data_IF_462826715063
#
_entry.id   IF_462826715063
#
_cell.length_a   1.000
_cell.length_b   1.000
_cell.length_c   1.000
_cell.angle_alpha   90.00
_cell.angle_beta   90.00
_cell.angle_gamma   90.00
#
_symmetry.space_group_name_H-M   'P 1'
#
loop_
_entity.id
_entity.type
_entity.pdbx_description
1 polymer ?
#
# COMPACT_ATOMS: atom_id res chain seq x y z
N UNK A 1 21.79 -42.25 27.91
CA UNK A 1 21.64 -41.82 26.63
C UNK A 1 20.47 -41.70 25.44
N UNK A 2 20.21 -40.19 26.48
CA UNK A 2 18.75 -39.93 25.64
C UNK A 2 19.40 -38.55 24.51
N UNK A 3 18.40 -38.77 23.45
CA UNK A 3 18.86 -38.51 22.09
C UNK A 3 17.99 -36.94 22.25
N UNK A 4 18.19 -35.55 23.10
CA UNK A 4 17.84 -34.08 22.82
C UNK A 4 17.07 -34.20 21.08
N UNK A 5 15.91 -33.79 21.02
CA UNK A 5 15.21 -33.53 19.73
C UNK A 5 15.68 -31.76 19.69
N UNK A 6 16.22 -31.30 19.04
CA UNK A 6 16.26 -29.92 18.76
C UNK A 6 14.95 -28.99 18.41
N UNK A 7 14.38 -28.49 19.50
CA UNK A 7 13.12 -27.72 19.33
C UNK A 7 13.63 -26.13 18.69
N UNK A 8 13.80 -26.42 17.11
CA UNK A 8 14.51 -25.21 16.41
C UNK A 8 13.06 -24.81 15.77
N UNK A 9 12.08 -23.63 16.38
CA UNK A 9 12.51 -22.10 17.02
C UNK A 9 12.72 -21.42 15.87
N UNK A 10 11.58 -20.71 15.47
CA UNK A 10 11.71 -19.68 14.78
C UNK A 10 10.25 -19.78 14.27
N UNK A 11 9.26 -19.51 15.71
CA UNK A 11 8.21 -18.40 15.75
C UNK A 11 8.87 -16.68 16.06
N UNK A 12 9.50 -16.49 14.74
CA UNK A 12 9.82 -15.09 15.56
C UNK A 12 8.59 -14.51 14.75
N UNK A 13 7.78 -13.62 14.88
CA UNK A 13 6.52 -12.96 14.50
C UNK A 13 7.52 -11.64 13.52
N UNK A 14 6.82 -12.55 12.33
CA UNK A 14 7.15 -11.33 10.93
C UNK A 14 6.49 -10.22 11.39
N UNK A 15 7.30 -9.24 11.46
CA UNK A 15 7.36 -7.89 11.56
C UNK A 15 7.18 -7.23 10.05
N UNK A 16 5.68 -7.27 10.47
CA UNK A 16 5.23 -7.18 9.43
C UNK A 16 5.24 -5.00 8.97
N UNK A 17 6.01 -4.64 7.81
CA UNK A 17 6.46 -3.61 7.14
C UNK A 17 5.54 -2.37 7.69
N UNK A 18 5.79 -1.11 8.14
CA UNK A 18 5.01 -0.29 8.36
C UNK A 18 4.25 -0.05 7.47
N UNK A 19 4.92 0.15 6.31
CA UNK A 19 4.29 0.76 5.02
C UNK A 19 3.52 -0.09 4.67
N UNK A 20 2.74 -1.11 5.05
CA UNK A 20 1.84 -2.21 5.26
C UNK A 20 0.88 -1.56 6.22
N UNK A 21 1.32 -1.64 7.99
CA UNK A 21 0.34 -1.38 9.04
C UNK A 21 -0.01 0.40 9.34
N UNK A 22 0.77 0.95 9.52
CA UNK A 22 0.75 2.52 9.32
C UNK A 22 -0.62 2.71 8.57
N UNK A 23 -0.91 2.88 7.38
CA UNK A 23 -2.49 2.71 6.50
C UNK A 23 -3.23 2.09 7.46
N UNK A 24 -3.12 1.25 7.89
CA UNK A 24 -4.11 0.17 8.74
C UNK A 24 -4.14 0.77 9.95
N UNK A 25 -3.47 1.62 10.97
CA UNK A 25 -3.45 1.91 12.12
C UNK A 25 -4.44 3.19 12.81
N UNK A 26 -4.81 3.70 13.70
CA UNK A 26 -5.15 4.92 14.21
C UNK A 26 -4.21 5.93 14.81
N UNK A 27 -3.09 5.84 14.43
CA UNK A 27 -2.09 7.22 14.12
C UNK A 27 -2.37 7.90 14.10
N UNK A 28 -1.64 9.36 14.51
CA UNK A 28 -2.25 10.59 13.67
C UNK A 28 -1.19 9.84 12.41
N UNK A 29 -1.36 11.57 11.42
CA UNK A 29 -0.86 11.00 9.79
C UNK A 29 0.36 11.58 10.11
N UNK A 30 1.39 12.45 11.17
CA UNK A 30 2.29 12.81 11.11
C UNK A 30 2.99 11.74 11.67
N UNK A 31 2.75 10.68 12.12
CA UNK A 31 3.19 9.21 12.96
C UNK A 31 3.60 8.01 11.96
N UNK A 32 2.17 8.10 10.82
CA UNK A 32 2.33 7.45 9.72
C UNK A 32 3.14 7.53 8.61
N UNK A 33 3.24 8.70 8.51
CA UNK A 33 4.48 9.50 7.64
C UNK A 33 5.74 9.56 8.23
N UNK A 34 6.34 9.64 9.82
CA UNK A 34 7.32 8.80 9.76
C UNK A 34 7.84 7.81 9.78
N UNK A 35 7.18 6.76 9.92
CA UNK A 35 7.24 5.55 10.36
C UNK A 35 7.62 5.03 8.61
N UNK A 36 6.61 5.17 7.77
CA UNK A 36 6.76 5.06 6.36
C UNK A 36 8.14 5.04 5.53
N UNK A 37 8.04 6.84 6.32
CA UNK A 37 9.29 7.42 5.26
C UNK A 37 10.62 6.63 6.16
N UNK A 38 10.51 5.96 7.36
CA UNK A 38 11.94 5.28 7.85
C UNK A 38 11.72 4.36 7.49
N UNK A 39 10.83 3.33 6.64
CA UNK A 39 11.16 2.46 5.94
C UNK A 39 11.41 2.53 4.79
N UNK A 40 11.34 3.42 4.11
CA UNK A 40 11.47 3.58 2.55
C UNK A 40 13.53 3.87 2.50
N UNK A 41 13.13 5.02 3.98
CA UNK A 41 14.45 4.98 4.08
C UNK A 41 15.62 4.02 3.76
N UNK A 42 15.40 3.13 4.95
CA UNK A 42 16.20 1.69 5.04
C UNK A 42 15.58 0.46 4.08
N UNK A 43 14.96 0.84 2.64
CA UNK A 43 14.92 0.20 1.44
C UNK A 43 14.40 -0.67 1.53
N UNK A 44 12.85 -0.40 2.29
CA UNK A 44 11.94 -1.27 2.10
C UNK A 44 11.32 -1.15 0.67
N UNK A 45 10.94 -2.05 -0.07
CA UNK A 45 10.16 -1.74 -1.33
C UNK A 45 8.65 -1.11 -1.45
N UNK A 46 8.23 0.06 -1.88
CA UNK A 46 6.53 0.06 -1.80
C UNK A 46 6.08 -0.76 -2.34
N UNK A 47 6.46 -1.50 -3.65
CA UNK A 47 5.70 -2.37 -4.47
C UNK A 47 5.63 -4.00 -3.76
N UNK A 48 6.66 -4.40 -2.58
CA UNK A 48 6.42 -5.25 -1.82
C UNK A 48 5.40 -6.25 -1.23
N UNK A 49 5.13 -7.40 -1.34
CA UNK A 49 4.20 -8.08 -1.15
C UNK A 49 4.34 -8.01 0.29
N UNK A 50 2.88 -8.11 1.16
CA UNK A 50 2.72 -8.12 2.23
C UNK A 50 3.01 -10.17 2.52
N UNK A 51 3.75 -10.58 3.42
CA UNK A 51 4.20 -11.66 3.66
C UNK A 51 3.06 -12.59 4.74
N UNK A 52 2.39 -11.60 5.10
CA UNK A 52 1.64 -12.60 6.31
C UNK A 52 0.69 -13.57 5.71
N UNK A 53 1.00 -14.92 6.19
CA UNK A 53 0.21 -16.41 5.34
C UNK A 53 -1.29 -16.33 5.90
N UNK A 54 -1.89 -15.83 6.68
CA UNK A 54 -3.05 -16.05 6.94
C UNK A 54 -4.40 -15.32 5.92
N UNK A 55 -5.15 -16.04 5.04
CA UNK A 55 -6.12 -15.86 4.77
C UNK A 55 -7.06 -15.10 5.39
N UNK A 56 -7.04 -13.38 4.98
CA UNK A 56 -7.74 -12.33 5.61
C UNK A 56 -7.03 -11.24 6.66
N UNK A 57 -5.74 -11.61 6.88
CA UNK A 57 -4.75 -10.83 7.52
C UNK A 57 -3.69 -9.83 6.65
N UNK A 58 -3.55 -10.65 4.69
CA UNK A 58 -2.88 -10.27 4.17
C UNK A 58 -3.30 -9.16 3.48
N UNK A 59 -2.70 -7.65 3.65
CA UNK A 59 -3.04 -6.50 2.85
C UNK A 59 -2.36 -6.12 1.82
N UNK A 60 -2.17 -6.82 1.19
CA UNK A 60 -1.33 -7.02 -0.43
C UNK A 60 0.03 -6.16 -0.40
N UNK A 61 -0.30 -5.03 -1.30
CA UNK A 61 0.43 -3.76 -1.30
C UNK A 61 0.29 -2.63 -0.56
N UNK A 62 1.94 -2.31 0.13
CA UNK A 62 1.38 -0.85 0.59
C UNK A 62 0.07 0.00 -0.04
N UNK A 63 0.25 0.03 -1.00
CA UNK A 63 -0.88 1.08 -1.33
C UNK A 63 -2.38 0.09 -1.45
N UNK A 64 -2.34 -0.86 -1.68
CA UNK A 64 -3.47 -1.92 -1.20
C UNK A 64 -4.27 -1.64 0.15
N UNK A 65 -3.03 -1.26 0.80
CA UNK A 65 -3.47 -1.07 2.31
C UNK A 65 -3.96 0.37 2.35
N UNK A 66 -3.81 1.13 2.06
CA UNK A 66 -4.11 2.45 2.08
C UNK A 66 -5.84 2.66 1.42
N UNK A 67 -5.87 1.71 0.39
CA UNK A 67 -7.06 1.64 -0.47
C UNK A 67 -8.37 1.03 0.47
N UNK A 68 -7.81 0.23 1.61
CA UNK A 68 -8.75 -0.83 2.25
C UNK A 68 -9.56 -0.45 3.14
N UNK A 69 -11.34 -0.40 2.86
CA UNK A 69 -11.77 0.61 3.49
C UNK A 69 -12.62 -0.41 4.60
N UNK A 70 -12.37 -1.65 4.70
CA UNK A 70 -13.21 -2.86 5.54
C UNK A 70 -12.65 -3.20 6.52
N UNK A 71 -11.35 -2.93 6.76
CA UNK A 71 -10.46 -3.50 7.90
C UNK A 71 -9.79 -1.97 8.59
N UNK A 72 -10.15 -0.56 8.22
CA UNK A 72 -9.59 0.43 9.02
C UNK A 72 -10.49 0.49 10.46
N UNK A 73 -9.23 -0.14 11.64
CA UNK A 73 -9.94 0.36 12.68
C UNK A 73 -10.93 1.56 12.77
N UNK A 74 -11.86 1.21 14.10
CA UNK A 74 -13.00 2.39 14.54
C UNK A 74 -13.62 3.25 13.20
N UNK A 75 -13.79 4.41 13.46
CA UNK A 75 -14.33 5.47 12.46
C UNK A 75 -13.29 6.26 11.38
N UNK A 76 -12.30 5.89 11.49
CA UNK A 76 -10.87 6.30 10.29
C UNK A 76 -11.38 6.18 9.20
N UNK A 77 -11.11 7.52 8.43
CA UNK A 77 -12.06 7.66 7.07
C UNK A 77 -10.63 7.53 6.38
N UNK A 78 -10.78 7.00 4.76
CA UNK A 78 -9.72 6.60 3.74
C UNK A 78 -9.30 7.47 3.26
N UNK A 79 -9.62 8.92 3.19
CA UNK A 79 -9.38 10.04 2.79
C UNK A 79 -8.19 10.61 4.18
N UNK A 80 -7.61 9.54 4.90
CA UNK A 80 -6.89 9.99 6.25
C UNK A 80 -5.46 9.54 5.53
N UNK A 81 -5.53 8.36 4.47
CA UNK A 81 -4.29 7.55 4.02
C UNK A 81 -4.11 8.84 2.60
N UNK A 82 -4.74 9.83 2.06
CA UNK A 82 -4.03 10.67 1.06
C UNK A 82 -3.04 11.14 1.40
N UNK A 83 -1.84 11.27 2.55
CA UNK A 83 -0.46 11.91 2.44
C UNK A 83 0.03 10.40 2.22
N UNK A 84 -0.03 9.43 3.16
CA UNK A 84 0.66 8.25 2.69
C UNK A 84 0.53 7.47 1.31
N UNK A 85 -0.62 7.50 0.76
CA UNK A 85 -0.48 7.46 -0.90
C UNK A 85 0.22 8.66 -1.74
N UNK A 86 -0.03 9.58 -1.50
CA UNK A 86 1.14 10.60 -2.35
C UNK A 86 2.47 10.24 -1.54
N UNK A 87 2.85 10.15 -0.56
CA UNK A 87 4.40 9.28 -0.62
C UNK A 87 4.30 8.19 -1.17
N UNK A 88 3.62 6.75 -1.13
CA UNK A 88 3.84 6.12 -1.80
C UNK A 88 4.24 6.13 -3.18
N UNK A 89 3.62 7.10 -4.10
CA UNK A 89 3.43 7.29 -5.14
C UNK A 89 4.91 8.10 -5.66
N UNK A 90 4.91 9.30 -4.54
CA UNK A 90 6.70 9.74 -5.39
C UNK A 90 7.74 8.86 -4.86
N UNK A 91 7.79 7.63 -4.20
CA UNK A 91 8.89 6.61 -4.49
C UNK A 91 8.71 5.42 -5.13
N UNK A 92 7.59 6.16 -6.05
CA UNK A 92 7.52 4.96 -7.06
C UNK A 92 6.59 3.13 -7.27
N UNK A 93 6.06 3.44 -6.12
CA UNK A 93 4.50 2.49 -6.19
C UNK A 93 3.40 2.40 -7.33
N UNK A 94 3.53 1.31 -8.15
CA UNK A 94 2.80 1.45 -9.03
C UNK A 94 1.14 0.57 -8.78
N UNK A 95 0.54 2.06 -8.76
CA UNK A 95 -1.04 1.59 -9.14
C UNK A 95 -1.60 0.50 -10.30
N UNK A 96 -0.78 0.22 -11.14
CA UNK A 96 -1.47 -1.15 -12.02
C UNK A 96 -1.13 -2.33 -11.45
N UNK A 97 0.12 -2.31 -10.29
CA UNK A 97 -0.22 -3.92 -10.13
C UNK A 97 -2.07 -4.37 -9.58
N UNK A 98 -1.99 -5.68 -10.00
CA UNK A 98 -3.04 -6.37 -9.33
C UNK A 98 -2.69 -6.29 -7.87
N UNK A 99 -3.89 -5.73 -7.00
CA UNK A 99 -4.13 -6.18 -5.65
C UNK A 99 -3.85 -7.52 -4.86
N UNK A 100 -3.47 -7.65 -4.55
CA UNK A 100 -3.53 -9.03 -3.34
C UNK A 100 -3.72 -9.15 -2.26
N UNK A 101 -5.01 -8.27 -2.00
CA UNK A 101 -5.32 -7.82 -0.69
C UNK A 101 -6.58 -8.44 -0.61
N UNK A 102 -6.53 -9.11 0.89
CA UNK A 102 -8.26 -9.91 0.68
C UNK A 102 -8.98 -9.21 0.77
N UNK A 103 -10.31 -9.04 0.30
CA UNK A 103 -11.40 -8.10 0.33
C UNK A 103 -11.18 -7.09 -0.79
N UNK A 104 -10.18 -6.55 -1.59
CA UNK A 104 -9.69 -5.70 -2.50
C UNK A 104 -9.38 -6.74 -3.39
N UNK A 105 -10.42 -7.03 -4.44
CA UNK A 105 -10.25 -8.03 -5.81
C UNK A 105 -10.07 -6.38 -7.07
N UNK A 106 -8.94 -6.43 -7.29
CA UNK A 106 -8.91 -4.98 -8.32
C UNK A 106 -7.42 -4.67 -8.73
N UNK A 107 -6.85 -3.81 -9.54
CA UNK A 107 -6.12 -3.10 -10.45
C UNK A 107 -6.47 -1.68 -8.91
N UNK A 108 -5.61 -1.03 -8.20
CA UNK A 108 -5.56 0.34 -7.81
C UNK A 108 -6.29 1.48 -8.99
N UNK A 109 -5.41 1.54 -10.02
CA UNK A 109 -6.07 2.98 -10.85
C UNK A 109 -7.36 2.19 -11.44
N UNK A 110 -7.77 1.47 -11.72
CA UNK A 110 -9.21 0.61 -12.10
C UNK A 110 -10.22 1.23 -10.70
N UNK A 111 -10.04 0.63 -9.66
CA UNK A 111 -10.68 1.00 -8.37
C UNK A 111 -10.81 2.20 -8.76
N UNK A 112 -10.09 3.16 -8.03
CA UNK A 112 -10.02 4.83 -8.21
C UNK A 112 -10.91 5.21 -9.47
N UNK A 113 -10.58 4.69 -10.78
CA UNK A 113 -11.75 5.01 -11.98
C UNK A 113 -12.88 4.67 -11.65
N UNK A 114 -13.44 3.67 -10.95
CA UNK A 114 -14.81 3.63 -11.07
C UNK A 114 -15.41 4.20 -9.64
N UNK A 115 -14.25 4.34 -8.58
CA UNK A 115 -15.17 5.41 -7.68
C UNK A 115 -15.33 6.92 -7.70
N UNK A 116 -14.16 7.29 -8.93
CA UNK A 116 -14.16 8.68 -9.10
C UNK A 116 -15.21 9.06 -9.69
N UNK A 117 -16.36 8.30 -10.04
CA UNK A 117 -17.51 8.44 -11.33
C UNK A 117 -19.10 7.57 -10.42
N UNK A 118 -18.32 7.45 -9.45
CA UNK A 118 -19.89 6.68 -8.50
C UNK A 118 -20.70 8.02 -7.63
N UNK A 119 -22.19 7.68 -8.68
CA UNK A 119 -22.55 8.67 -7.66
C UNK A 119 -23.63 8.05 -6.38
N UNK A 120 -23.70 6.77 -6.39
CA UNK A 120 -24.16 6.45 -4.86
C UNK A 120 -23.32 7.08 -4.23
N UNK A 121 -21.66 7.36 -4.05
CA UNK A 121 -20.62 7.50 -3.13
C UNK A 121 -20.91 8.93 -2.58
N UNK A 122 -20.29 9.20 -1.35
CA UNK A 122 -20.60 10.50 -0.58
C UNK A 122 -19.57 11.42 -1.64
N UNK A 123 -20.05 12.67 -2.01
CA UNK A 123 -19.43 13.73 -2.79
C UNK A 123 -17.59 14.00 -1.78
N UNK A 124 -17.92 13.43 -0.83
CA UNK A 124 -16.13 13.92 -0.08
C UNK A 124 -15.22 12.51 -0.63
N UNK A 125 -15.92 11.35 -0.63
CA UNK A 125 -15.12 10.51 -1.14
C UNK A 125 -15.03 10.22 -2.69
N UNK A 126 -16.11 10.44 -3.27
CA UNK A 126 -15.56 11.04 -5.05
C UNK A 126 -14.54 11.63 -4.76
N UNK A 127 -14.47 12.69 -4.30
CA UNK A 127 -13.14 13.52 -4.74
C UNK A 127 -12.08 13.41 -4.09
N UNK A 128 -11.85 12.41 -2.92
CA UNK A 128 -10.90 12.14 -2.47
C UNK A 128 -10.49 10.54 -3.59
N UNK A 129 -11.56 9.81 -4.69
CA UNK A 129 -11.04 8.52 -5.54
C UNK A 129 -10.63 10.37 -6.90
N UNK A 130 -11.51 11.11 -7.29
CA UNK A 130 -10.95 11.62 -8.23
C UNK A 130 -9.72 12.58 -8.11
N UNK A 131 -9.06 12.43 -7.05
CA UNK A 131 -8.01 12.94 -6.92
C UNK A 131 -7.13 11.77 -6.75
N UNK A 132 -7.36 10.71 -6.00
CA UNK A 132 -6.41 9.65 -6.20
C UNK A 132 -5.66 9.31 -7.61
N UNK A 133 -7.30 8.95 -8.50
CA UNK A 133 -6.53 8.62 -10.11
C UNK A 133 -6.19 9.70 -10.24
N UNK A 134 -6.06 10.99 -10.43
CA UNK A 134 -5.27 12.26 -10.61
C UNK A 134 -3.58 11.80 -10.59
N UNK A 135 -3.41 11.64 -9.36
CA UNK A 135 -2.26 10.55 -8.80
C UNK A 135 -1.55 9.55 -9.09
N UNK A 136 -2.04 8.73 -9.50
CA UNK A 136 -1.83 7.57 -10.08
C UNK A 136 -1.92 7.32 -11.48
N UNK A 137 -2.69 8.27 -12.14
CA UNK A 137 -2.20 8.66 -13.76
C UNK A 137 -0.21 9.73 -13.80
N UNK A 138 -0.47 10.30 -13.18
CA UNK A 138 0.92 10.90 -12.75
C UNK A 138 1.96 9.70 -12.44
N UNK A 139 1.60 9.13 -11.75
CA UNK A 139 2.81 7.95 -11.32
C UNK A 139 3.08 7.01 -12.18
N UNK A 140 2.11 6.90 -13.32
CA UNK A 140 2.01 5.93 -14.06
C UNK A 140 3.12 6.42 -15.48
N UNK A 141 2.77 7.78 -15.79
CA UNK A 141 3.80 8.38 -16.74
C UNK A 141 5.09 8.95 -16.24
N UNK A 142 5.03 8.76 -14.45
CA UNK A 142 6.78 8.92 -14.22
C UNK A 142 7.67 7.55 -14.30
N UNK A 143 6.72 6.36 -13.55
CA UNK A 143 7.34 5.19 -14.07
C UNK A 143 8.08 4.86 -15.14
N UNK A 144 6.84 5.05 -16.24
CA UNK A 144 7.07 4.89 -17.39
C UNK A 144 8.36 5.36 -18.33
N UNK A 145 8.26 6.64 -17.97
CA UNK A 145 9.82 7.73 -18.43
C UNK A 145 10.88 7.20 -18.01
N UNK A 146 11.00 7.20 -16.30
CA UNK A 146 12.00 6.30 -15.80
C UNK A 146 12.24 5.51 -16.37
N UNK A 147 11.67 3.73 -16.49
CA UNK A 147 11.66 2.74 -17.14
C UNK A 147 12.46 3.36 -18.69
N UNK A 148 12.00 3.75 -19.26
CA UNK A 148 12.49 4.24 -20.86
C UNK A 148 14.22 4.55 -20.49
N UNK A 149 14.34 5.39 -19.74
CA UNK A 149 15.68 5.94 -19.40
C UNK A 149 17.03 5.15 -18.91
N UNK A 150 16.23 4.20 -18.01
CA UNK A 150 17.23 3.03 -17.90
C UNK A 150 17.50 2.03 -19.01
N UNK A 151 16.24 2.21 -19.70
CA UNK A 151 16.80 0.69 -20.77
C UNK A 151 18.12 1.76 -22.04
N UNK A 152 17.92 2.68 -22.04
CA UNK A 152 18.52 3.48 -22.91
C UNK A 152 19.83 3.89 -22.31
N UNK A 153 19.69 3.81 -21.43
CA UNK A 153 21.16 4.30 -20.26
C UNK A 153 22.77 3.42 -20.35
N UNK A 154 22.15 2.07 -20.56
CA UNK A 154 22.90 0.86 -20.67
C UNK A 154 23.32 0.38 -22.32
N UNK A 155 23.11 1.28 -22.90
CA UNK A 155 24.01 1.22 -24.58
C UNK A 155 25.29 1.75 -24.76
#
# INVERSE_FOLDING_TARGET
>A
MAQATPANGSDQPVQRSPLITEPLSNHPVETMLAACRAAIANGEDVNALDTLPHVGHNAGRPLDACLRQTQMPGKKSIVENLPVIELLLEHDADPRLFSRSVGVTGIPIVLARRYAVDEEEKEEHRAFWKHVLGLFEEAVVRIDAKKKEETEGDG
#
